data_IF_959392932013
#
_entry.id   IF_959392932013
#
_cell.length_a   1.000
_cell.length_b   1.000
_cell.length_c   1.000
_cell.angle_alpha   90.00
_cell.angle_beta   90.00
_cell.angle_gamma   90.00
#
_symmetry.space_group_name_H-M   'P 1'
#
loop_
_entity.id
_entity.type
_entity.pdbx_description
1 polymer ?
#
# COMPACT_ATOMS: atom_id res chain seq x y z
N UNK A 1 30.96 14.78 -8.12
CA UNK A 1 30.34 14.13 -7.59
C UNK A 1 28.37 13.98 -7.70
N UNK A 2 28.06 15.39 -7.92
CA UNK A 2 26.41 15.76 -8.12
C UNK A 2 25.84 15.10 -9.31
N UNK A 3 26.70 15.36 -10.33
CA UNK A 3 26.44 15.01 -11.64
C UNK A 3 26.51 13.05 -11.57
N UNK A 4 27.66 12.63 -10.81
CA UNK A 4 27.91 11.22 -10.79
C UNK A 4 26.46 10.66 -9.81
N UNK A 5 26.11 11.06 -8.84
CA UNK A 5 24.51 10.66 -8.12
C UNK A 5 23.24 11.04 -8.51
N UNK A 6 23.22 11.78 -9.96
CA UNK A 6 22.02 12.27 -10.52
C UNK A 6 22.03 11.20 -11.96
N UNK A 7 23.36 10.99 -12.75
CA UNK A 7 23.42 9.52 -13.23
C UNK A 7 22.87 8.70 -12.61
N UNK A 8 23.72 8.41 -11.57
CA UNK A 8 23.68 7.11 -10.99
C UNK A 8 21.91 6.61 -10.80
N UNK A 9 21.13 7.47 -10.13
CA UNK A 9 19.93 7.40 -9.37
C UNK A 9 18.91 7.28 -10.51
N UNK A 10 18.86 7.98 -11.67
CA UNK A 10 18.43 8.44 -12.72
C UNK A 10 18.26 6.65 -13.35
N UNK A 11 19.55 6.39 -13.70
CA UNK A 11 19.91 5.20 -14.68
C UNK A 11 19.29 4.04 -13.87
N UNK A 12 19.53 4.07 -12.13
CA UNK A 12 19.20 3.14 -11.52
C UNK A 12 17.57 2.95 -11.64
N UNK A 13 17.32 4.04 -11.67
CA UNK A 13 15.40 3.92 -11.23
C UNK A 13 14.95 3.41 -12.85
N UNK A 14 15.36 3.97 -13.61
CA UNK A 14 14.43 3.30 -15.00
C UNK A 14 15.10 1.99 -15.32
N UNK A 15 16.07 1.70 -14.93
CA UNK A 15 16.00 0.13 -14.68
C UNK A 15 15.19 -1.03 -13.96
N UNK A 16 15.11 -0.33 -12.56
CA UNK A 16 13.92 -1.01 -11.75
C UNK A 16 12.59 -0.55 -12.17
N UNK A 17 12.06 0.57 -12.57
CA UNK A 17 10.97 0.50 -13.01
C UNK A 17 10.10 -0.14 -14.09
N UNK A 18 11.23 -0.52 -15.49
CA UNK A 18 10.77 -1.39 -16.04
C UNK A 18 11.07 -2.49 -15.59
N UNK A 19 12.04 -3.35 -14.82
CA UNK A 19 11.72 -4.39 -14.08
C UNK A 19 10.52 -4.57 -13.68
N UNK A 20 10.25 -3.72 -12.60
CA UNK A 20 8.59 -3.78 -11.45
C UNK A 20 7.57 -4.12 -12.62
N UNK A 21 7.65 -2.88 -13.65
CA UNK A 21 6.14 -2.90 -14.34
C UNK A 21 6.29 -4.38 -15.12
N UNK A 22 7.07 -5.32 -15.39
CA UNK A 22 6.96 -6.54 -15.78
C UNK A 22 6.38 -7.49 -14.86
N UNK A 23 7.09 -7.23 -13.61
CA UNK A 23 6.73 -8.37 -12.36
C UNK A 23 4.82 -7.62 -12.15
N UNK A 24 4.70 -6.34 -12.35
CA UNK A 24 3.49 -5.92 -11.90
C UNK A 24 2.55 -6.50 -12.84
N UNK A 25 2.79 -7.00 -14.32
CA UNK A 25 1.39 -6.79 -15.23
C UNK A 25 1.63 -8.83 -15.12
N UNK A 26 2.55 -9.49 -14.38
CA UNK A 26 2.11 -11.45 -14.30
C UNK A 26 1.90 -11.81 -12.61
N UNK A 27 2.03 -10.38 -11.82
CA UNK A 27 1.14 -10.41 -10.44
C UNK A 27 0.09 -10.08 -10.21
N UNK A 28 0.28 -8.33 -9.53
CA UNK A 28 -0.18 -7.44 -9.05
C UNK A 28 -1.85 -7.01 -10.36
N UNK A 29 -1.53 -6.89 -11.55
CA UNK A 29 -2.61 -6.81 -12.46
C UNK A 29 -3.56 -7.91 -12.54
N UNK A 30 -3.43 -9.09 -12.61
CA UNK A 30 -4.26 -10.17 -13.09
C UNK A 30 -5.48 -10.31 -11.24
N UNK A 31 -4.75 -9.80 -10.66
CA UNK A 31 -5.49 -9.63 -9.05
C UNK A 31 -6.39 -8.57 -9.53
N UNK A 32 -5.77 -7.15 -9.11
CA UNK A 32 -6.81 -6.08 -9.88
C UNK A 32 -7.78 -6.54 -10.60
N UNK A 33 -7.53 -7.04 -11.86
CA UNK A 33 -8.73 -7.60 -12.67
C UNK A 33 -9.81 -8.13 -11.81
N UNK A 34 -9.16 -9.13 -11.37
CA UNK A 34 -10.18 -10.17 -10.69
C UNK A 34 -11.00 -9.18 -9.75
N UNK A 35 -9.96 -8.91 -9.02
CA UNK A 35 -11.55 -7.81 -8.00
C UNK A 35 -12.02 -6.84 -8.59
N UNK A 36 -12.13 -6.51 -9.67
CA UNK A 36 -13.18 -5.17 -10.54
C UNK A 36 -13.89 -6.66 -10.84
N UNK A 37 -13.61 -8.12 -11.25
CA UNK A 37 -15.19 -8.70 -11.55
C UNK A 37 -16.45 -8.81 -10.32
N UNK A 38 -15.57 -8.29 -9.06
CA UNK A 38 -16.63 -8.74 -8.20
C UNK A 38 -17.44 -7.22 -7.42
N UNK A 39 -16.77 -5.85 -7.85
CA UNK A 39 -16.85 -4.75 -7.80
C UNK A 39 -18.48 -4.64 -8.78
N UNK A 40 -18.02 -4.72 -10.49
CA UNK A 40 -18.36 -4.67 -11.56
C UNK A 40 -19.81 -5.83 -11.03
N UNK A 41 -20.15 -6.49 -10.01
CA UNK A 41 -21.09 -7.69 -10.24
C UNK A 41 -22.34 -6.70 -9.58
N UNK A 42 -23.67 -6.89 -10.71
CA UNK A 42 -24.79 -6.21 -9.66
C UNK A 42 -24.87 -7.22 -8.50
N UNK A 43 -25.46 -6.44 -7.47
CA UNK A 43 -25.79 -6.95 -6.03
C UNK A 43 -27.02 -8.29 -6.84
N UNK A 44 -27.02 -9.64 -6.51
CA UNK A 44 -27.77 -10.67 -6.72
C UNK A 44 -29.14 -10.30 -6.08
N UNK A 45 -29.95 -10.11 -6.52
CA UNK A 45 -31.75 -9.41 -6.05
C UNK A 45 -31.37 -10.90 -4.99
N UNK A 46 -31.75 -9.84 -3.68
CA UNK A 46 -31.60 -10.52 -2.43
C UNK A 46 -32.55 -11.66 -2.84
N UNK A 47 -32.26 -12.85 -2.55
CA UNK A 47 -33.57 -13.71 -2.68
C UNK A 47 -34.56 -13.65 -1.40
N UNK A 48 -35.79 -13.33 -1.88
CA UNK A 48 -36.75 -12.99 -1.11
C UNK A 48 -36.90 -13.96 -0.11
N UNK A 49 -37.01 -14.14 0.90
CA UNK A 49 -37.36 -15.63 1.55
C UNK A 49 -38.83 -15.17 1.67
N UNK A 50 -39.23 -16.22 1.18
CA UNK A 50 -40.57 -16.97 0.73
C UNK A 50 -41.72 -16.79 2.30
N UNK A 51 -42.46 -16.18 1.88
CA UNK A 51 -43.54 -15.85 2.96
C UNK A 51 -44.37 -16.91 3.35
N UNK A 52 -43.49 -18.03 4.47
CA UNK A 52 -44.73 -18.82 5.12
C UNK A 52 -45.94 -18.36 5.38
N UNK A 53 -46.95 -19.32 4.77
CA UNK A 53 -48.66 -19.39 4.52
C UNK A 53 -49.15 -19.42 5.71
N UNK A 54 -49.73 -18.95 6.56
CA UNK A 54 -50.78 -19.51 7.80
C UNK A 54 -51.79 -18.14 7.04
N UNK A 55 -52.81 -19.85 6.95
CA UNK A 55 -54.29 -18.99 6.59
C UNK A 55 -54.61 -18.53 8.38
N UNK A 56 -55.61 -17.43 8.70
CA UNK A 56 -56.25 -17.16 9.29
C UNK A 56 -57.50 -16.13 9.23
N UNK A 57 -58.42 -16.35 8.64
CA UNK A 57 -59.87 -15.31 8.47
C UNK A 57 -59.91 -14.37 9.39
N UNK A 58 -60.17 -13.24 8.98
CA UNK A 58 -60.76 -12.32 9.36
C UNK A 58 -62.20 -12.26 10.22
N UNK A 59 -61.80 -11.61 11.92
CA UNK A 59 -62.88 -10.45 12.58
C UNK A 59 -62.17 -10.23 13.42
N UNK A 60 -62.32 -8.99 14.20
CA UNK A 60 -62.52 -8.70 15.59
C UNK A 60 -61.80 -7.24 15.31
N UNK A 61 -61.91 -5.68 15.66
CA UNK A 61 -60.79 -4.83 16.34
C UNK A 61 -60.78 -5.06 17.86
N UNK A 62 -59.98 -4.59 18.44
CA UNK A 62 -59.40 -3.49 19.47
C UNK A 62 -58.29 -3.32 19.86
N UNK A 63 -57.70 -2.00 19.65
CA UNK A 63 -57.08 -0.90 20.75
C UNK A 63 -55.77 -1.66 21.49
N UNK A 64 -54.35 -1.35 20.59
CA UNK A 64 -53.53 -1.27 21.85
C UNK A 64 -52.17 -0.48 20.96
N UNK A 65 -52.00 0.47 21.99
CA UNK A 65 -50.61 1.42 21.92
C UNK A 65 -49.55 1.63 20.20
N UNK A 66 -49.84 2.70 19.83
CA UNK A 66 -48.67 3.12 18.91
C UNK A 66 -47.33 3.63 19.72
N UNK A 67 -46.64 2.70 19.34
CA UNK A 67 -44.89 3.29 19.55
C UNK A 67 -44.02 3.36 18.17
N UNK A 68 -44.04 4.91 18.07
CA UNK A 68 -43.46 4.52 16.43
C UNK A 68 -42.28 3.91 16.37
N UNK A 69 -41.89 3.06 15.65
CA UNK A 69 -41.05 2.21 15.32
C UNK A 69 -40.34 2.82 14.53
N UNK A 70 -38.88 3.07 15.03
CA UNK A 70 -37.90 4.11 14.44
C UNK A 70 -37.40 3.17 12.79
N UNK A 71 -37.83 4.01 11.85
CA UNK A 71 -37.26 3.82 10.60
C UNK A 71 -35.83 3.82 10.53
N UNK A 72 -35.39 2.22 10.24
CA UNK A 72 -33.92 2.31 10.19
C UNK A 72 -33.73 3.20 9.16
N UNK A 73 -32.86 4.11 9.21
CA UNK A 73 -32.23 4.44 8.07
C UNK A 73 -31.22 3.80 7.44
N UNK A 74 -31.70 3.63 6.04
CA UNK A 74 -31.01 2.89 5.09
C UNK A 74 -29.41 3.87 5.21
N UNK A 75 -28.31 3.02 5.38
CA UNK A 75 -27.27 3.58 5.70
C UNK A 75 -27.35 4.03 3.78
N UNK A 76 -25.97 5.67 3.95
CA UNK A 76 -26.03 5.87 2.22
C UNK A 76 -25.24 5.06 1.78
N UNK A 77 -25.69 4.45 0.36
CA UNK A 77 -25.32 3.32 -0.19
C UNK A 77 -23.93 4.29 -0.85
N UNK A 78 -22.93 4.05 -0.54
CA UNK A 78 -21.44 4.67 -1.43
C UNK A 78 -21.82 4.49 -2.92
N UNK A 79 -21.86 5.44 -3.16
CA UNK A 79 -22.07 6.25 -4.31
C UNK A 79 -20.88 6.38 -4.74
N UNK A 80 -19.97 6.13 -5.71
CA UNK A 80 -19.33 6.00 -6.89
C UNK A 80 -19.61 7.06 -7.92
N UNK A 81 -18.52 8.13 -7.42
CA UNK A 81 -18.56 9.22 -7.99
C UNK A 81 -18.20 8.14 -9.31
N UNK A 82 -19.33 8.72 -10.48
CA UNK A 82 -19.11 7.83 -12.07
C UNK A 82 -17.98 8.68 -12.82
N UNK A 83 -17.93 9.79 -12.35
CA UNK A 83 -17.09 10.81 -13.34
C UNK A 83 -15.50 10.64 -12.21
N UNK A 84 -14.94 10.08 -11.48
CA UNK A 84 -13.53 9.57 -11.09
C UNK A 84 -12.74 9.02 -12.48
N UNK A 85 -11.82 9.86 -13.08
CA UNK A 85 -11.49 9.41 -14.14
C UNK A 85 -10.46 7.82 -13.84
N UNK A 86 -10.07 7.30 -14.44
CA UNK A 86 -9.45 5.34 -14.75
C UNK A 86 -9.09 5.99 -16.24
N UNK A 87 -7.87 5.19 -16.08
CA UNK A 87 -7.11 4.89 -17.19
C UNK A 87 -7.77 3.97 -18.39
N UNK A 88 -7.93 3.77 -19.89
CA UNK A 88 -8.91 2.96 -20.50
C UNK A 88 -8.06 1.61 -20.04
N UNK A 89 -8.21 0.35 -20.22
CA UNK A 89 -8.22 -0.80 -20.51
C UNK A 89 -7.36 -1.21 -21.13
N UNK A 90 -5.91 -1.99 -21.13
CA UNK A 90 -4.59 -2.39 -22.20
C UNK A 90 -3.68 -1.41 -22.13
N UNK A 91 -3.52 -1.44 -23.54
CA UNK A 91 -2.31 -0.11 -23.43
C UNK A 91 -2.20 1.16 -22.59
N UNK A 92 -2.91 1.84 -22.66
CA UNK A 92 -3.15 3.22 -21.75
C UNK A 92 -2.75 2.89 -20.24
N UNK A 93 -3.62 1.69 -19.54
CA UNK A 93 -3.54 1.46 -18.27
C UNK A 93 -1.80 0.61 -18.02
N UNK A 94 -1.37 0.00 -18.97
CA UNK A 94 -0.16 -0.33 -18.67
C UNK A 94 1.09 0.32 -19.38
N UNK A 95 0.96 1.81 -20.40
CA UNK A 95 1.88 2.53 -20.15
C UNK A 95 1.83 3.67 -19.07
N UNK A 96 0.89 3.90 -18.51
CA UNK A 96 0.82 4.64 -17.23
C UNK A 96 1.70 4.18 -16.15
N UNK A 97 0.89 2.28 -16.20
CA UNK A 97 1.55 1.85 -14.58
C UNK A 97 3.27 1.68 -15.19
N UNK A 98 4.09 1.77 -16.70
CA UNK A 98 5.04 1.93 -16.57
C UNK A 98 5.55 3.26 -16.04
N UNK A 99 4.91 4.36 -16.09
CA UNK A 99 5.47 5.57 -16.25
C UNK A 99 5.73 6.20 -14.65
N UNK A 100 4.52 5.29 -14.16
CA UNK A 100 4.51 5.64 -12.35
C UNK A 100 6.00 4.64 -11.93
N UNK A 101 5.91 3.44 -12.32
CA UNK A 101 7.14 2.79 -11.82
C UNK A 101 8.00 3.44 -12.05
N UNK A 102 8.49 4.15 -13.22
CA UNK A 102 9.69 4.39 -13.85
C UNK A 102 9.86 5.91 -12.67
N UNK A 103 9.16 6.52 -12.48
CA UNK A 103 9.13 7.86 -11.61
C UNK A 103 9.73 7.46 -9.92
N UNK A 104 8.67 6.34 -9.59
CA UNK A 104 9.00 5.56 -8.56
C UNK A 104 10.55 4.91 -8.60
N UNK A 105 10.75 4.30 -9.14
CA UNK A 105 12.35 3.66 -9.52
C UNK A 105 13.23 4.70 -9.45
N UNK A 106 12.97 6.23 -9.84
CA UNK A 106 14.10 6.91 -10.17
C UNK A 106 14.18 7.77 -8.65
N UNK A 107 12.61 8.06 -8.03
CA UNK A 107 12.94 8.81 -6.65
C UNK A 107 13.02 7.88 -5.38
N UNK A 108 13.10 6.27 -5.54
CA UNK A 108 13.46 5.68 -4.45
C UNK A 108 14.90 5.55 -4.50
N UNK A 109 15.46 5.53 -5.61
CA UNK A 109 16.79 5.33 -6.08
C UNK A 109 17.91 6.91 -5.57
N UNK A 110 16.67 7.52 -5.87
CA UNK A 110 17.50 9.14 -5.45
C UNK A 110 17.88 9.57 -3.86
N UNK A 111 16.65 9.15 -3.40
CA UNK A 111 16.63 9.08 -1.90
C UNK A 111 17.68 8.04 -1.69
N UNK A 112 17.72 6.75 -1.77
CA UNK A 112 18.84 5.89 -1.08
C UNK A 112 20.06 6.54 -1.77
N UNK A 113 20.37 7.15 -2.58
CA UNK A 113 22.48 7.46 -3.09
C UNK A 113 22.34 8.64 -2.16
N UNK A 114 21.03 9.89 -1.83
CA UNK A 114 21.41 10.98 -1.45
C UNK A 114 21.56 10.67 0.09
N UNK A 115 21.15 9.61 1.11
CA UNK A 115 21.35 9.46 1.89
C UNK A 115 22.45 8.41 2.48
N UNK A 116 22.55 7.37 1.47
CA UNK A 116 24.02 6.89 1.36
C UNK A 116 25.27 8.03 1.54
N UNK A 117 25.18 9.05 0.60
CA UNK A 117 26.32 10.21 0.17
C UNK A 117 25.77 11.04 1.69
N UNK A 118 25.11 11.33 2.32
CA UNK A 118 24.94 12.15 4.02
C UNK A 118 25.71 11.13 4.41
N UNK A 119 24.96 10.17 4.67
CA UNK A 119 25.84 9.41 6.13
C UNK A 119 27.59 9.13 5.63
N UNK A 120 27.68 9.07 4.21
CA UNK A 120 29.16 8.62 3.99
C UNK A 120 29.83 7.31 4.39
N UNK A 121 30.98 7.10 4.11
CA UNK A 121 31.50 5.75 3.80
C UNK A 121 31.30 5.48 2.48
N UNK A 122 31.45 3.89 2.35
CA UNK A 122 32.06 3.31 0.92
C UNK A 122 30.18 2.59 0.49
N UNK A 123 30.10 3.64 -0.98
CA UNK A 123 28.82 3.40 -1.51
C UNK A 123 29.46 2.19 -2.53
N UNK A 124 28.83 1.25 -2.46
CA UNK A 124 28.82 0.05 -3.81
C UNK A 124 27.39 -1.18 -3.39
N UNK A 125 26.84 -2.07 -4.56
CA UNK A 125 26.32 -2.46 -4.47
C UNK A 125 25.60 -3.90 -3.26
N UNK A 126 26.51 -3.88 -2.75
CA UNK A 126 26.16 -4.46 -1.37
C UNK A 126 25.60 -3.40 -0.32
N UNK A 127 26.59 -2.29 0.19
CA UNK A 127 25.81 -1.21 0.84
C UNK A 127 24.44 -0.56 0.51
N UNK A 128 24.35 -0.84 -1.09
CA UNK A 128 23.14 -0.29 -1.68
C UNK A 128 21.60 -1.20 -1.56
N UNK A 129 21.73 -2.56 -1.53
CA UNK A 129 21.21 -3.34 -1.03
C UNK A 129 20.41 -3.65 0.61
N UNK A 130 21.23 -3.33 1.43
CA UNK A 130 21.02 -3.18 2.67
C UNK A 130 20.33 -1.99 2.98
N UNK A 131 20.96 -0.79 2.56
CA UNK A 131 20.00 0.30 2.48
C UNK A 131 18.41 0.14 1.65
N UNK A 132 18.34 -0.29 0.94
CA UNK A 132 17.00 -0.94 0.42
C UNK A 132 16.16 -1.93 0.95
N UNK A 133 16.59 -2.55 1.60
CA UNK A 133 15.88 -3.18 2.30
C UNK A 133 15.75 -2.67 3.96
N UNK A 134 16.26 -1.90 4.58
CA UNK A 134 16.48 -0.63 5.50
C UNK A 134 15.12 0.30 4.76
N UNK A 135 15.01 0.76 3.87
CA UNK A 135 14.03 1.54 3.16
C UNK A 135 12.49 0.26 3.09
N UNK A 136 12.45 -0.48 2.56
CA UNK A 136 11.57 -1.61 2.41
C UNK A 136 11.22 -1.84 3.79
N UNK A 137 11.61 -1.80 5.05
CA UNK A 137 10.96 -1.88 6.03
C UNK A 137 10.79 -0.36 6.99
N UNK A 138 11.01 0.44 6.91
CA UNK A 138 10.88 1.59 7.20
C UNK A 138 9.48 2.21 6.22
N UNK A 139 9.47 2.15 4.77
CA UNK A 139 8.33 2.59 4.44
C UNK A 139 7.08 2.31 3.15
N UNK A 140 7.74 0.18 3.87
CA UNK A 140 6.58 -0.59 3.43
C UNK A 140 5.90 -1.72 4.35
N UNK A 141 7.26 -2.20 4.99
CA UNK A 141 6.63 -3.66 5.10
C UNK A 141 5.76 -2.71 7.03
N UNK A 142 6.58 -2.10 7.48
CA UNK A 142 6.17 -2.10 8.60
C UNK A 142 5.14 -0.63 9.02
N UNK A 143 4.59 0.19 7.70
CA UNK A 143 3.34 0.34 7.24
C UNK A 143 2.36 -0.40 7.23
N UNK A 144 2.63 -1.51 6.38
CA UNK A 144 1.48 -2.50 6.17
C UNK A 144 1.03 -3.49 7.09
N UNK A 145 1.42 -3.25 8.17
CA UNK A 145 1.27 -4.04 9.10
C UNK A 145 -0.19 -3.54 9.77
N UNK A 146 -0.56 -2.07 9.78
CA UNK A 146 -1.49 -1.48 10.13
C UNK A 146 -2.54 -1.16 8.76
N UNK A 147 -1.36 -0.89 7.55
CA UNK A 147 -2.79 -0.40 6.58
C UNK A 147 -2.04 -1.41 5.56
N UNK A 148 -2.16 -1.94 5.23
CA UNK A 148 -1.77 -3.32 4.51
C UNK A 148 -2.39 -2.42 2.81
N UNK A 149 -1.95 -2.87 1.69
CA UNK A 149 -2.12 -2.67 0.49
C UNK A 149 -3.89 -3.67 0.25
N UNK A 150 -4.22 -2.92 -0.64
CA UNK A 150 -6.40 -3.04 -0.49
C UNK A 150 -6.17 -2.74 -1.86
N UNK A 151 -7.21 -4.03 -2.40
CA UNK A 151 -7.64 -4.01 -3.80
C UNK A 151 -8.52 -2.97 -4.04
N UNK A 152 -9.02 -2.63 -5.27
CA UNK A 152 -10.44 -2.08 -5.57
C UNK A 152 -11.65 -2.45 -5.15
N UNK A 153 -12.27 -1.77 -4.65
CA UNK A 153 -13.45 -1.76 -3.69
C UNK A 153 -13.42 -2.02 -2.28
N UNK A 154 -12.57 -2.02 -1.63
CA UNK A 154 -12.17 -2.06 0.00
C UNK A 154 -12.41 -1.14 0.57
N UNK A 155 -13.91 -1.05 1.59
CA UNK A 155 -13.94 -0.42 2.48
C UNK A 155 -12.79 0.34 3.26
N UNK A 156 -12.62 1.70 2.72
CA UNK A 156 -11.28 2.21 3.55
C UNK A 156 -11.18 3.31 4.15
N UNK A 157 -10.54 3.56 5.35
CA UNK A 157 -10.77 4.70 6.28
C UNK A 157 -10.32 6.27 5.90
N UNK A 158 -10.98 7.06 6.15
CA UNK A 158 -10.44 8.06 5.73
C UNK A 158 -9.15 8.67 4.84
N UNK A 159 -8.89 9.45 3.75
CA UNK A 159 -7.66 9.15 2.98
C UNK A 159 -6.53 10.12 3.79
N UNK A 160 -6.89 11.17 4.59
CA UNK A 160 -5.88 12.37 5.44
C UNK A 160 -5.13 11.17 6.90
N UNK A 161 -6.21 10.65 7.24
CA UNK A 161 -5.93 10.15 8.36
C UNK A 161 -5.24 8.39 8.29
N UNK A 162 -5.37 8.04 7.07
CA UNK A 162 -4.55 7.40 6.67
C UNK A 162 -3.09 7.71 5.82
N UNK A 163 -2.49 8.83 5.10
CA UNK A 163 -1.55 9.32 5.09
C UNK A 163 -0.78 10.01 6.28
N UNK A 164 -1.70 10.24 7.32
CA UNK A 164 -0.91 10.82 8.70
C UNK A 164 -0.28 9.68 9.10
N UNK A 165 -0.92 8.56 9.50
CA UNK A 165 -0.60 7.52 9.52
C UNK A 165 0.64 6.76 9.02
N UNK A 166 0.50 6.66 7.88
CA UNK A 166 1.57 5.92 6.71
C UNK A 166 2.69 7.22 7.18
N UNK A 167 2.53 8.30 6.95
CA UNK A 167 3.94 8.87 6.78
C UNK A 167 4.29 8.50 8.06
N UNK A 168 3.71 8.96 9.44
CA UNK A 168 4.41 8.65 10.91
C UNK A 168 5.03 7.27 11.41
N UNK A 169 4.35 6.34 10.65
CA UNK A 169 4.72 5.02 10.74
C UNK A 169 6.18 4.70 10.02
N UNK A 170 6.27 5.28 9.04
CA UNK A 170 7.34 5.27 8.23
C UNK A 170 8.51 6.04 8.64
N UNK A 171 8.05 7.42 9.11
CA UNK A 171 9.34 8.18 9.70
C UNK A 171 9.67 7.53 11.37
N UNK A 172 8.83 7.34 12.05
CA UNK A 172 9.38 6.45 13.33
C UNK A 172 10.11 5.34 13.12
N UNK A 173 9.63 4.50 11.83
CA UNK A 173 9.92 3.50 11.12
C UNK A 173 11.74 3.66 11.34
N UNK A 174 11.87 4.40 10.27
CA UNK A 174 13.00 4.85 9.61
C UNK A 174 14.02 5.67 10.83
N UNK A 175 13.79 6.16 11.81
CA UNK A 175 14.34 6.77 13.19
C UNK A 175 14.59 5.23 13.63
N UNK A 176 13.82 4.66 14.05
CA UNK A 176 13.61 3.56 15.40
C UNK A 176 15.27 2.68 14.71
N UNK A 177 14.92 2.52 13.40
CA UNK A 177 15.91 1.93 12.20
C UNK A 177 17.52 2.11 12.26
N UNK A 178 17.33 3.57 11.92
CA UNK A 178 18.52 4.18 12.34
C UNK A 178 19.06 4.19 13.44
N UNK A 179 18.24 4.82 14.59
CA UNK A 179 19.27 4.12 16.11
C UNK A 179 19.35 3.23 16.60
N UNK A 180 19.12 1.74 15.77
CA UNK A 180 19.52 0.57 16.39
C UNK A 180 20.77 -0.16 15.27
N UNK A 181 20.38 0.58 14.33
CA UNK A 181 21.39 0.54 13.33
C UNK A 181 23.09 0.86 13.68
N UNK A 182 22.76 2.28 13.71
CA UNK A 182 23.87 3.37 13.86
C UNK A 182 24.58 3.45 15.31
N UNK A 183 23.27 3.49 16.21
CA UNK A 183 24.02 4.29 17.63
C UNK A 183 24.96 2.89 18.34
N UNK A 184 25.82 3.53 19.14
CA UNK A 184 26.84 2.54 19.84
C UNK A 184 26.48 2.05 21.33
N UNK A 185 25.08 3.00 21.58
CA UNK A 185 24.74 2.76 22.84
C UNK A 185 23.63 2.01 23.06
N UNK A 186 23.38 0.64 24.30
CA UNK A 186 22.11 -0.23 24.03
C UNK A 186 20.61 0.82 24.21
N UNK A 187 20.89 1.78 25.31
CA UNK A 187 19.89 2.56 25.33
C UNK A 187 18.97 2.96 24.02
N UNK A 188 20.07 3.64 22.98
CA UNK A 188 19.46 4.44 21.96
C UNK A 188 18.79 2.90 21.04
N UNK A 189 19.43 1.94 21.51
CA UNK A 189 18.74 0.72 20.45
C UNK A 189 17.05 0.46 20.84
N UNK A 190 17.37 0.63 22.75
CA UNK A 190 16.22 -0.08 22.91
C UNK A 190 15.02 1.49 22.70
N UNK A 191 15.56 2.43 23.00
CA UNK A 191 14.68 4.00 22.51
C UNK A 191 14.26 3.69 21.11
N UNK A 192 14.86 3.11 19.80
CA UNK A 192 14.93 2.85 18.92
C UNK A 192 13.71 1.93 18.60
N UNK A 193 13.57 0.56 19.02
CA UNK A 193 13.01 -0.20 19.30
C UNK A 193 11.40 0.50 19.71
N UNK A 194 11.67 0.89 20.33
CA UNK A 194 10.33 1.31 20.99
C UNK A 194 9.69 2.68 20.22
N UNK A 195 10.26 3.35 19.32
CA UNK A 195 9.87 4.08 18.55
C UNK A 195 9.50 3.75 17.35
N UNK A 196 10.35 2.68 16.97
CA UNK A 196 9.56 1.91 15.70
C UNK A 196 8.12 1.01 15.84
N UNK A 197 7.98 0.30 17.49
CA UNK A 197 6.49 -0.20 17.73
C UNK A 197 5.70 1.09 18.38
N UNK A 198 6.40 2.30 18.53
CA UNK A 198 4.69 3.18 19.36
C UNK A 198 3.69 3.16 17.77
N UNK A 199 3.96 3.74 16.53
CA UNK A 199 3.24 4.09 16.13
C UNK A 199 1.95 2.51 15.92
N UNK A 200 2.45 1.35 16.17
CA UNK A 200 1.43 0.32 16.39
C UNK A 200 0.55 -0.12 17.42
N UNK A 201 1.50 0.33 18.70
CA UNK A 201 0.75 0.45 19.72
C UNK A 201 -0.90 1.52 19.78
N UNK A 202 -0.54 2.70 18.86
CA UNK A 202 -1.93 3.54 18.57
C UNK A 202 -2.78 3.21 17.55
N UNK A 203 -2.22 2.28 16.92
CA UNK A 203 -3.16 1.82 15.76
C UNK A 203 -3.55 2.37 14.75
N UNK A 204 -3.46 1.57 13.37
CA UNK A 204 -4.30 2.52 12.77
C UNK A 204 -5.68 2.84 12.37
N UNK A 205 -5.77 3.90 11.52
CA UNK A 205 -7.37 3.73 11.07
C UNK A 205 -8.29 2.97 10.78
N UNK A 206 -9.05 2.99 11.34
CA UNK A 206 -9.74 1.34 11.51
C UNK A 206 -11.13 2.26 10.23
N UNK A 207 -11.21 1.20 9.22
CA UNK A 207 -12.04 1.26 8.02
C UNK A 207 -13.87 1.43 8.53
N UNK A 208 -15.04 2.28 8.26
CA UNK A 208 -16.44 2.29 8.69
C UNK A 208 -16.67 0.64 8.19
N UNK A 209 -16.73 -0.15 7.50
CA UNK A 209 -16.92 -1.51 7.65
C UNK A 209 -15.56 -3.09 6.97
N UNK A 210 -15.63 -4.01 7.72
CA UNK A 210 -14.60 -5.03 6.95
C UNK A 210 -14.82 -5.69 6.06
N UNK A 211 -15.83 -5.33 5.32
CA UNK A 211 -16.81 -6.06 4.03
C UNK A 211 -15.83 -5.42 2.72
N UNK A 212 -15.75 -6.92 1.85
CA UNK A 212 -14.77 -6.63 1.33
C UNK A 212 -15.83 -7.58 -0.19
N UNK A 213 -16.45 -6.91 -1.47
CA UNK A 213 -16.72 -7.61 -2.57
C UNK A 213 -16.30 -8.91 -2.91
N UNK A 214 -15.11 -8.86 -2.89
CA UNK A 214 -13.96 -10.06 -2.96
C UNK A 214 -13.67 -11.08 -1.66
N UNK A 215 -13.80 -12.24 -2.34
CA UNK A 215 -12.86 -13.41 -1.38
C UNK A 215 -11.91 -12.77 -0.50
N UNK A 216 -11.43 -13.13 0.64
CA UNK A 216 -10.44 -12.64 2.03
C UNK A 216 -9.60 -13.60 0.97
N UNK A 217 -9.27 -14.67 0.09
CA UNK A 217 -8.30 -15.28 -0.11
C UNK A 217 -7.22 -14.40 -1.15
N UNK A 218 -8.23 -13.28 -2.49
CA UNK A 218 -7.53 -12.51 -2.97
C UNK A 218 -6.78 -11.52 -2.45
N UNK A 219 -7.42 -10.96 -1.33
CA UNK A 219 -6.83 -9.41 -0.23
C UNK A 219 -5.94 -10.14 -0.23
N UNK A 220 -5.98 -11.39 0.25
CA UNK A 220 -4.39 -12.28 1.06
C UNK A 220 -2.98 -12.01 -0.10
N UNK A 221 -3.58 -12.76 -1.34
CA UNK A 221 -2.85 -12.60 -2.23
C UNK A 221 -2.41 -11.32 -2.81
N UNK A 222 -3.12 -10.27 -3.07
CA UNK A 222 -2.85 -9.16 -3.39
C UNK A 222 -1.86 -8.37 -2.50
N UNK A 223 -2.16 -8.49 -1.23
CA UNK A 223 -1.34 -7.86 0.12
C UNK A 223 0.15 -8.38 0.14
N UNK A 224 0.63 -9.80 -0.01
CA UNK A 224 1.80 -10.40 -0.61
C UNK A 224 2.42 -10.08 -1.74
N UNK A 225 1.59 -10.04 -2.90
CA UNK A 225 2.39 -9.80 -4.22
C UNK A 225 2.55 -8.17 -4.38
N UNK A 226 2.05 -7.27 -3.33
CA UNK A 226 2.04 -6.26 -3.26
C UNK A 226 3.51 -5.71 -2.64
N UNK A 227 3.75 -6.81 -1.49
CA UNK A 227 4.74 -6.29 -0.35
C UNK A 227 6.27 -6.91 -1.23
N UNK A 228 6.08 -8.26 -2.09
CA UNK A 228 7.30 -8.57 -2.67
C UNK A 228 7.50 -7.65 -3.74
N UNK A 229 6.59 -6.84 -4.40
CA UNK A 229 6.89 -5.86 -5.60
C UNK A 229 7.49 -4.87 -4.99
N UNK A 230 7.34 -4.39 -4.01
CA UNK A 230 7.74 -3.24 -3.01
C UNK A 230 9.18 -3.36 -2.70
N UNK A 231 8.98 -4.94 -1.37
CA UNK A 231 10.58 -5.36 -1.50
C UNK A 231 11.60 -5.26 -3.11
N UNK A 232 10.91 -6.07 -4.09
CA UNK A 232 11.65 -5.92 -5.26
C UNK A 232 11.87 -4.45 -5.42
N UNK A 233 11.03 -3.03 -5.12
CA UNK A 233 11.56 -1.72 -5.30
C UNK A 233 13.14 -1.56 -4.82
N UNK A 234 12.53 -1.73 -3.60
CA UNK A 234 13.68 -1.05 -2.53
C UNK A 234 15.12 -1.94 -2.62
N UNK A 235 15.25 -2.98 -3.05
CA UNK A 235 16.06 -4.02 -2.98
C UNK A 235 16.91 -3.39 -4.45
N UNK A 236 16.03 -3.65 -5.29
CA UNK A 236 16.76 -3.68 -6.79
C UNK A 236 17.24 -1.58 -6.93
N UNK A 237 16.26 -0.89 -6.73
CA UNK A 237 16.75 0.53 -5.98
C UNK A 237 18.35 0.93 -5.83
N UNK A 238 18.23 -0.09 -4.55
CA UNK A 238 19.48 0.00 -3.68
C UNK A 238 20.61 -0.71 -4.60
N UNK A 239 20.60 -2.14 -5.23
CA UNK A 239 21.36 -2.66 -5.70
C UNK A 239 21.84 -1.57 -6.87
N UNK A 240 20.94 -1.50 -7.87
CA UNK A 240 21.57 -0.62 -8.64
C UNK A 240 22.57 0.81 -8.57
N UNK A 241 21.73 1.33 -7.52
CA UNK A 241 22.43 2.76 -7.43
C UNK A 241 23.59 2.75 -6.88
N UNK A 242 23.57 1.32 -5.96
CA UNK A 242 25.24 1.90 -5.41
C UNK A 242 26.19 1.16 -6.78
N UNK A 243 26.02 0.13 -7.14
CA UNK A 243 26.48 -0.68 -8.38
C UNK A 243 27.05 0.45 -9.18
N UNK A 244 25.77 1.35 -9.47
CA UNK A 244 26.04 2.25 -10.85
C UNK A 244 27.25 3.74 -10.58
N UNK A 245 26.97 4.17 -9.18
CA UNK A 245 27.68 4.94 -8.75
C UNK A 245 29.44 4.46 -8.16
N UNK A 246 28.99 3.55 -7.66
CA UNK A 246 30.46 2.97 -7.70
C UNK A 246 31.36 3.01 -8.93
N UNK A 247 30.66 2.43 -10.15
CA UNK A 247 31.45 2.26 -11.65
C UNK A 247 31.35 3.68 -12.03
N UNK A 248 30.32 4.48 -11.86
CA UNK A 248 30.71 5.93 -12.35
C UNK A 248 32.03 6.74 -11.85
N UNK A 249 32.12 6.48 -10.26
CA UNK A 249 33.04 7.07 -9.68
C UNK A 249 34.46 6.83 -9.73
N UNK A 250 34.61 5.50 -9.98
CA UNK A 250 35.82 5.29 -10.59
C UNK A 250 36.07 5.86 -11.71
N UNK A 251 35.32 6.02 -12.34
CA UNK A 251 35.72 6.82 -14.41
C UNK A 251 35.82 7.85 -14.40
N UNK A 252 35.73 8.44 -13.25
CA UNK A 252 35.70 10.32 -12.91
C UNK A 252 36.80 10.44 -12.51
#
# INVERSE_FOLDING_TARGET
MFKTIILSAFGAGLAVGVALSVVQAVTTEPLILHAETFENAEPAPAVASAPHEHSSTEAHAHEAAAAPVATEAAAPAHEHDEDAWSPADGFERSAYTLIANLLMGVAVSAVLLGLMTIRGGKIDARTGVLWGVAGFFAASLLPSLGLSPELPGTAAAEITSRQIWWLSTAAASAIGLALIVFSGSWLLKVAGLVIAVLPHVIGAPVPPTLEASYPAALGAEFVAASLVVSALLWALSGLFSGWLYQRLSRSA
#
